data_IF_331196882105
#
_entry.id   IF_331196882105
#
_cell.length_a   1.000
_cell.length_b   1.000
_cell.length_c   1.000
_cell.angle_alpha   90.00
_cell.angle_beta   90.00
_cell.angle_gamma   90.00
#
_symmetry.space_group_name_H-M   'P 1'
#
loop_
_entity.id
_entity.type
_entity.pdbx_description
1 polymer ?
#
# COMPACT_ATOMS: atom_id res chain seq x y z
N UNK A 1 -40.76 -5.91 13.98
CA UNK A 1 -41.49 -5.64 13.05
C UNK A 1 -40.67 -4.50 12.02
N UNK A 2 -40.06 -3.32 12.92
CA UNK A 2 -39.65 -2.15 12.72
C UNK A 2 -38.07 -2.70 11.67
N UNK A 3 -37.67 -4.16 11.56
CA UNK A 3 -36.41 -4.19 10.62
C UNK A 3 -36.50 -4.82 9.71
N UNK A 4 -38.20 -5.75 9.65
CA UNK A 4 -38.30 -6.10 8.44
C UNK A 4 -38.85 -5.40 7.68
N UNK A 5 -39.92 -4.01 8.12
CA UNK A 5 -40.30 -3.07 7.07
C UNK A 5 -39.45 -2.43 6.88
N UNK A 6 -38.61 -1.71 6.74
CA UNK A 6 -37.10 -1.06 6.46
C UNK A 6 -36.52 -1.89 5.46
N UNK A 7 -36.43 -2.65 5.23
CA UNK A 7 -36.10 -3.57 4.16
C UNK A 7 -37.03 -3.96 2.62
N UNK A 8 -38.11 -3.26 2.86
CA UNK A 8 -38.87 -3.59 1.56
C UNK A 8 -39.29 -2.25 0.63
N UNK A 9 -38.18 -2.41 0.00
CA UNK A 9 -37.95 -1.17 -1.60
C UNK A 9 -39.45 -0.99 -1.79
N UNK A 10 -40.46 -0.47 -1.24
CA UNK A 10 -42.08 -0.13 -2.24
C UNK A 10 -41.94 1.15 -1.55
N UNK A 11 -42.51 2.23 -2.64
CA UNK A 11 -42.76 3.73 -2.44
C UNK A 11 -43.92 3.67 -1.62
N UNK A 12 -44.60 2.87 -1.87
CA UNK A 12 -46.12 3.11 -1.34
C UNK A 12 -46.08 2.46 0.55
N UNK A 13 -45.15 1.89 0.27
CA UNK A 13 -45.10 1.13 2.20
C UNK A 13 -44.20 2.10 3.10
N UNK A 14 -43.24 3.08 2.36
CA UNK A 14 -42.66 4.12 3.22
C UNK A 14 -43.25 5.15 3.56
N UNK A 15 -44.30 5.81 3.29
CA UNK A 15 -45.45 6.82 3.35
C UNK A 15 -46.44 6.34 4.67
N UNK A 16 -46.97 4.79 4.76
CA UNK A 16 -47.25 4.42 5.94
C UNK A 16 -45.96 4.02 7.04
N UNK A 17 -44.83 4.11 6.86
CA UNK A 17 -43.96 3.87 7.50
C UNK A 17 -43.67 4.91 8.28
N UNK A 18 -43.59 6.05 8.30
CA UNK A 18 -43.37 7.38 8.87
C UNK A 18 -44.10 7.53 10.11
N UNK A 19 -44.78 7.44 10.58
CA UNK A 19 -45.76 7.14 11.69
C UNK A 19 -45.56 6.21 12.62
N UNK A 20 -45.45 5.13 12.26
CA UNK A 20 -44.58 3.57 13.07
C UNK A 20 -43.19 4.13 13.23
N UNK A 21 -42.27 4.58 12.87
CA UNK A 21 -40.93 4.72 12.80
C UNK A 21 -40.52 5.88 13.66
N UNK A 22 -41.61 7.20 13.63
CA UNK A 22 -41.56 8.31 14.40
C UNK A 22 -42.14 7.75 16.09
N UNK A 23 -42.71 6.79 16.16
CA UNK A 23 -43.06 6.47 17.51
C UNK A 23 -42.00 5.21 17.79
N UNK A 24 -41.37 4.47 17.60
CA UNK A 24 -39.92 3.85 17.91
C UNK A 24 -39.22 4.76 17.77
N UNK A 25 -38.72 5.73 17.17
CA UNK A 25 -37.58 6.68 17.67
C UNK A 25 -37.85 7.35 19.09
N UNK A 26 -38.88 7.33 19.56
CA UNK A 26 -39.11 7.85 20.74
C UNK A 26 -39.50 6.27 21.71
N UNK A 27 -39.43 5.33 21.63
CA UNK A 27 -39.46 4.10 22.80
C UNK A 27 -38.91 3.81 23.34
N UNK A 28 -39.28 3.13 24.40
CA UNK A 28 -38.93 2.87 26.09
C UNK A 28 -37.80 2.27 26.04
N UNK A 29 -37.73 1.37 24.97
CA UNK A 29 -36.87 0.19 24.95
C UNK A 29 -35.53 0.55 23.74
N UNK A 30 -34.21 0.80 24.45
CA UNK A 30 -33.07 1.13 23.61
C UNK A 30 -33.20 -0.44 22.36
N UNK A 31 -33.52 -1.17 21.98
CA UNK A 31 -33.22 -1.84 21.06
C UNK A 31 -34.15 -1.43 20.10
N UNK A 32 -35.31 -0.84 20.24
CA UNK A 32 -36.54 -0.72 19.61
C UNK A 32 -35.72 0.94 18.79
N UNK A 33 -35.33 1.73 19.87
CA UNK A 33 -34.68 2.58 19.21
C UNK A 33 -33.80 3.03 18.08
N UNK A 34 -32.83 1.80 18.84
CA UNK A 34 -31.06 1.78 17.93
C UNK A 34 -31.82 0.89 16.62
N UNK A 35 -32.84 0.41 16.18
CA UNK A 35 -33.49 -0.37 15.11
C UNK A 35 -34.35 0.55 14.34
N UNK A 36 -34.97 1.60 15.08
CA UNK A 36 -35.24 3.00 14.34
C UNK A 36 -34.39 4.01 13.64
N UNK A 37 -33.15 4.32 14.40
CA UNK A 37 -32.37 4.54 13.90
C UNK A 37 -31.58 4.56 12.67
N UNK A 38 -31.15 3.10 12.67
CA UNK A 38 -30.91 2.52 11.08
C UNK A 38 -32.05 2.01 10.02
N UNK A 39 -33.17 2.43 10.58
CA UNK A 39 -34.25 2.52 9.70
C UNK A 39 -34.49 3.61 9.31
N UNK A 40 -33.93 4.69 9.57
CA UNK A 40 -34.44 6.41 9.57
C UNK A 40 -33.20 5.99 8.45
N UNK A 41 -31.55 5.76 8.09
CA UNK A 41 -30.95 5.79 7.30
C UNK A 41 -32.00 4.66 6.15
N UNK A 42 -32.08 3.77 5.85
CA UNK A 42 -32.58 2.83 5.35
C UNK A 42 -33.54 3.66 4.63
N UNK A 43 -34.66 4.19 5.42
CA UNK A 43 -35.91 5.32 4.37
C UNK A 43 -35.03 6.53 3.45
N UNK A 44 -34.21 7.04 3.79
CA UNK A 44 -33.11 7.55 3.17
C UNK A 44 -32.27 7.84 1.96
N UNK A 45 -32.17 6.14 2.12
CA UNK A 45 -31.56 5.31 0.57
C UNK A 45 -33.19 5.24 0.03
N UNK A 46 -34.58 4.73 0.37
CA UNK A 46 -35.05 4.83 -1.00
C UNK A 46 -35.75 6.34 -0.83
N UNK A 47 -36.08 7.19 -0.55
CA UNK A 47 -36.45 8.37 -0.76
C UNK A 47 -35.46 9.57 0.22
N UNK A 48 -35.00 10.21 0.48
CA UNK A 48 -34.34 11.09 0.87
C UNK A 48 -35.15 12.38 1.40
N UNK A 49 -36.02 13.36 0.47
CA UNK A 49 -36.85 14.48 0.03
C UNK A 49 -37.47 14.09 1.56
N UNK A 50 -38.17 13.00 1.63
CA UNK A 50 -39.68 12.69 2.57
C UNK A 50 -38.84 12.25 4.09
N UNK A 51 -37.69 12.04 4.11
CA UNK A 51 -36.54 12.17 5.65
C UNK A 51 -36.36 13.24 6.08
N UNK A 52 -36.22 14.77 4.85
CA UNK A 52 -36.27 15.44 5.35
C UNK A 52 -37.65 16.78 5.60
N UNK A 53 -38.67 15.97 4.88
CA UNK A 53 -39.51 16.88 5.01
C UNK A 53 -40.38 16.34 6.41
N UNK A 54 -40.16 15.03 6.73
CA UNK A 54 -40.56 14.88 8.35
C UNK A 54 -40.25 15.19 9.51
N UNK A 55 -38.62 15.57 9.12
CA UNK A 55 -37.76 16.23 10.33
C UNK A 55 -36.97 14.65 11.10
N UNK A 56 -36.67 13.76 10.45
CA UNK A 56 -36.18 12.75 11.04
C UNK A 56 -34.77 13.29 11.41
N UNK A 57 -34.52 13.92 10.76
CA UNK A 57 -33.08 14.40 11.01
C UNK A 57 -32.95 14.97 12.12
N UNK A 58 -33.59 15.80 12.76
CA UNK A 58 -33.66 16.55 14.10
C UNK A 58 -33.57 15.50 15.08
N UNK A 59 -34.30 14.43 14.91
CA UNK A 59 -34.85 13.50 15.75
C UNK A 59 -33.68 12.82 15.88
N UNK A 60 -32.76 12.14 14.67
CA UNK A 60 -31.74 10.95 15.01
C UNK A 60 -30.49 12.30 15.84
N UNK A 61 -30.35 13.61 15.25
CA UNK A 61 -29.62 14.05 16.28
C UNK A 61 -30.14 14.23 17.55
N UNK A 62 -31.26 14.19 18.30
CA UNK A 62 -31.63 14.53 19.60
C UNK A 62 -30.88 13.16 19.54
N UNK A 63 -30.75 11.69 19.36
CA UNK A 63 -30.35 10.11 19.52
C UNK A 63 -28.91 10.36 19.94
N UNK A 64 -28.26 11.17 19.40
CA UNK A 64 -26.52 11.64 19.63
C UNK A 64 -26.85 11.49 21.21
N UNK A 65 -27.54 12.37 21.91
CA UNK A 65 -27.66 12.57 23.17
C UNK A 65 -28.04 11.67 24.28
N UNK A 66 -29.03 10.43 23.22
CA UNK A 66 -29.63 9.47 24.52
C UNK A 66 -28.87 8.77 25.22
N UNK A 67 -28.99 8.27 26.67
CA UNK A 67 -28.53 7.91 27.79
C UNK A 67 -27.84 6.36 27.39
N UNK A 68 -28.53 6.14 26.61
CA UNK A 68 -28.10 4.48 26.02
C UNK A 68 -26.61 4.70 24.67
N UNK A 69 -25.58 4.17 24.66
CA UNK A 69 -24.14 4.29 24.18
C UNK A 69 -24.36 3.36 22.52
N UNK A 70 -25.54 2.39 22.79
CA UNK A 70 -25.69 1.57 21.67
C UNK A 70 -26.62 2.26 20.35
N UNK A 71 -28.01 2.89 21.26
CA UNK A 71 -28.83 4.31 20.58
C UNK A 71 -27.88 5.00 19.63
N UNK A 72 -27.05 5.88 20.80
CA UNK A 72 -25.88 6.42 20.24
C UNK A 72 -25.16 6.06 19.11
N UNK A 73 -24.48 4.95 19.22
CA UNK A 73 -23.93 4.40 18.37
C UNK A 73 -24.14 4.50 16.99
N UNK A 74 -25.20 3.77 16.63
CA UNK A 74 -26.02 3.52 15.70
C UNK A 74 -26.96 4.67 15.34
N UNK A 75 -27.56 5.86 15.95
CA UNK A 75 -27.25 7.11 15.19
C UNK A 75 -26.39 7.28 14.80
N UNK A 76 -25.14 7.46 15.12
CA UNK A 76 -24.25 8.24 14.13
C UNK A 76 -23.60 7.16 13.04
N UNK A 77 -23.98 6.04 13.22
CA UNK A 77 -23.71 5.27 12.20
C UNK A 77 -24.93 6.04 11.20
N UNK A 78 -25.82 5.91 11.08
CA UNK A 78 -27.13 6.49 9.91
C UNK A 78 -27.21 7.98 10.19
N UNK A 79 -26.42 8.63 10.70
CA UNK A 79 -26.21 9.37 10.11
C UNK A 79 -24.71 9.75 9.44
N UNK A 80 -23.94 9.23 10.03
CA UNK A 80 -22.30 9.33 8.73
C UNK A 80 -22.90 8.33 7.53
N UNK A 81 -23.90 7.45 7.31
CA UNK A 81 -24.06 7.30 6.02
C UNK A 81 -25.29 7.55 5.62
N UNK A 82 -26.21 9.01 6.05
CA UNK A 82 -26.78 9.67 5.04
C UNK A 82 -25.88 10.78 4.66
N UNK A 83 -25.11 11.34 5.76
CA UNK A 83 -24.08 12.65 5.05
C UNK A 83 -23.23 11.94 3.62
N UNK A 84 -22.85 10.34 3.65
CA UNK A 84 -22.24 10.05 2.46
C UNK A 84 -22.87 10.02 1.60
N UNK A 85 -24.04 9.35 1.42
CA UNK A 85 -25.30 9.66 0.45
C UNK A 85 -26.02 10.93 0.01
N UNK A 86 -25.76 12.16 0.30
CA UNK A 86 -26.41 13.54 0.28
C UNK A 86 -25.38 13.86 -1.15
N UNK A 87 -26.15 14.35 -2.48
CA UNK A 87 -25.78 14.82 -3.36
C UNK A 87 -24.82 16.03 -3.42
N UNK A 88 -25.01 16.93 -2.43
CA UNK A 88 -24.77 18.47 -2.24
C UNK A 88 -23.41 18.57 -1.78
N UNK A 89 -22.87 17.48 -1.16
CA UNK A 89 -21.10 17.56 -1.20
C UNK A 89 -21.37 18.38 0.35
N UNK A 90 -22.16 18.46 1.28
CA UNK A 90 -22.06 19.76 2.74
C UNK A 90 -22.61 18.57 3.37
N UNK A 91 -21.81 18.00 4.48
CA UNK A 91 -22.38 17.38 5.56
C UNK A 91 -23.94 17.96 6.13
N UNK A 92 -24.88 17.19 5.94
CA UNK A 92 -26.74 17.24 6.23
C UNK A 92 -26.70 18.00 7.45
N UNK A 93 -25.51 17.39 8.61
CA UNK A 93 -25.49 17.91 10.15
C UNK A 93 -23.99 18.10 10.64
N UNK A 94 -23.40 19.40 10.43
CA UNK A 94 -22.11 19.23 10.96
C UNK A 94 -21.74 18.95 12.34
N UNK A 95 -21.24 18.25 13.07
CA UNK A 95 -20.64 17.29 14.33
C UNK A 95 -20.37 18.93 15.24
N UNK A 96 -21.31 18.82 16.42
CA UNK A 96 -20.94 20.22 17.14
C UNK A 96 -19.53 19.41 18.52
N UNK A 97 -18.59 20.06 18.65
CA UNK A 97 -17.47 19.87 19.68
C UNK A 97 -18.17 19.54 21.16
N UNK A 98 -19.65 20.04 21.46
CA UNK A 98 -19.95 19.33 22.59
C UNK A 98 -20.53 18.04 22.42
N UNK A 99 -21.04 17.43 21.02
CA UNK A 99 -21.68 16.08 20.47
C UNK A 99 -20.21 15.44 20.18
N UNK A 100 -19.47 15.91 20.32
CA UNK A 100 -18.13 15.08 19.87
C UNK A 100 -17.59 14.33 21.66
N UNK A 101 -17.24 15.57 22.33
CA UNK A 101 -17.34 15.10 23.97
C UNK A 101 -18.37 14.19 24.73
N UNK A 102 -19.58 13.86 24.46
CA UNK A 102 -20.48 12.74 24.23
C UNK A 102 -19.95 11.52 23.98
N UNK A 103 -20.21 11.62 22.65
CA UNK A 103 -19.28 10.73 21.64
C UNK A 103 -18.18 9.74 22.00
N UNK A 104 -17.21 10.62 22.69
CA UNK A 104 -16.09 10.14 23.52
C UNK A 104 -16.62 9.51 24.69
N UNK A 105 -17.07 10.22 25.46
CA UNK A 105 -17.66 9.50 26.50
C UNK A 105 -18.66 8.37 26.71
N UNK A 106 -19.13 8.17 25.42
CA UNK A 106 -20.16 6.83 25.08
C UNK A 106 -19.25 5.66 24.58
N UNK A 107 -17.76 6.35 23.53
CA UNK A 107 -17.00 5.46 23.16
C UNK A 107 -15.92 4.56 24.11
N UNK A 108 -15.90 5.07 25.34
CA UNK A 108 -15.86 3.72 26.44
C UNK A 108 -16.88 2.81 26.83
N UNK A 109 -18.15 2.90 26.83
CA UNK A 109 -18.79 1.98 26.90
C UNK A 109 -20.04 0.97 25.81
N UNK A 110 -19.17 2.03 24.45
CA UNK A 110 -19.92 1.09 23.07
C UNK A 110 -19.44 -0.39 23.15
N UNK A 111 -20.38 -1.14 22.60
CA UNK A 111 -19.89 -2.06 21.64
C UNK A 111 -18.65 -1.55 20.78
N UNK A 112 -17.56 -3.01 20.11
CA UNK A 112 -16.63 -2.66 19.30
C UNK A 112 -17.20 -2.35 18.29
N UNK A 113 -18.62 -2.47 17.55
CA UNK A 113 -18.91 -2.12 16.04
C UNK A 113 -19.41 -0.67 16.51
N UNK A 114 -19.73 -0.33 17.71
CA UNK A 114 -20.19 1.05 18.01
C UNK A 114 -19.28 2.08 18.09
N UNK A 115 -18.10 1.43 18.70
CA UNK A 115 -16.66 2.10 18.48
C UNK A 115 -16.14 2.07 16.98
N UNK A 116 -16.00 1.85 16.50
CA UNK A 116 -15.71 2.00 14.96
C UNK A 116 -16.79 2.91 14.31
N UNK A 117 -17.68 3.01 14.26
CA UNK A 117 -18.80 4.01 13.68
C UNK A 117 -18.43 5.33 14.29
N UNK A 118 -18.29 5.37 15.66
CA UNK A 118 -17.82 6.52 16.23
C UNK A 118 -16.67 6.97 15.88
N UNK A 119 -15.44 6.41 15.57
CA UNK A 119 -14.10 6.52 15.14
C UNK A 119 -13.88 6.93 14.14
N UNK A 120 -15.26 6.35 12.82
CA UNK A 120 -15.08 6.58 11.66
C UNK A 120 -15.78 8.03 11.56
N UNK A 121 -16.83 8.43 12.52
CA UNK A 121 -17.52 10.40 12.26
C UNK A 121 -16.58 10.62 12.71
N UNK A 122 -15.68 10.64 13.76
CA UNK A 122 -14.76 11.31 14.27
C UNK A 122 -13.41 11.85 13.19
N UNK A 123 -13.65 10.76 12.54
CA UNK A 123 -12.35 10.92 11.13
C UNK A 123 -12.93 11.98 10.34
N UNK A 124 -14.18 12.28 10.02
CA UNK A 124 -14.59 13.12 9.39
C UNK A 124 -14.56 14.87 9.99
N UNK A 125 -14.35 14.58 11.05
CA UNK A 125 -14.31 15.93 11.81
C UNK A 125 -12.90 16.66 11.36
N UNK A 126 -13.12 17.83 11.95
CA UNK A 126 -12.26 18.61 11.89
C UNK A 126 -12.02 19.58 13.16
N UNK A 127 -11.00 19.22 14.12
CA UNK A 127 -10.98 20.33 15.59
C UNK A 127 -10.22 21.40 15.20
N UNK A 128 -11.33 22.41 15.50
CA UNK A 128 -10.62 23.67 15.79
C UNK A 128 -9.43 24.14 15.94
N UNK A 129 -8.90 23.65 17.08
CA UNK A 129 -7.88 24.40 17.79
C UNK A 129 -6.92 22.88 18.29
N UNK A 130 -5.61 22.88 18.08
CA UNK A 130 -4.14 22.23 18.63
C UNK A 130 -5.11 21.08 19.86
N UNK A 131 -5.33 22.00 20.97
CA UNK A 131 -5.62 21.78 21.82
C UNK A 131 -6.98 20.67 21.90
N UNK A 132 -7.64 21.22 21.14
CA UNK A 132 -9.13 20.12 21.18
C UNK A 132 -8.83 18.46 20.47
N UNK A 133 -7.68 18.95 19.43
CA UNK A 133 -7.23 17.71 18.80
C UNK A 133 -6.07 16.90 19.89
N UNK A 134 -5.33 17.13 20.37
CA UNK A 134 -4.85 16.50 21.49
C UNK A 134 -5.19 15.82 22.94
N UNK A 135 -6.31 16.45 22.80
CA UNK A 135 -7.64 16.03 24.12
C UNK A 135 -8.48 14.91 23.23
N UNK A 136 -8.99 14.40 22.24
CA UNK A 136 -9.34 13.74 21.60
C UNK A 136 -8.43 12.87 21.29
N UNK A 137 -7.29 12.96 20.93
CA UNK A 137 -5.92 11.69 20.76
C UNK A 137 -5.49 11.10 22.24
N UNK A 138 -5.70 11.86 22.95
CA UNK A 138 -5.37 11.18 24.64
C UNK A 138 -6.69 10.33 24.92
N UNK A 139 -8.04 10.60 24.10
CA UNK A 139 -9.36 9.55 24.82
C UNK A 139 -9.42 8.66 23.65
N UNK A 140 -8.48 8.54 22.43
CA UNK A 140 -8.38 7.45 21.57
C UNK A 140 -7.27 6.58 21.89
N UNK A 141 -6.25 7.10 22.40
CA UNK A 141 -5.32 5.72 22.52
C UNK A 141 -5.54 4.99 23.54
N UNK A 142 -6.32 4.67 24.45
CA UNK A 142 -6.77 3.46 24.71
C UNK A 142 -6.79 2.76 23.90
N UNK A 143 -7.81 3.17 22.96
CA UNK A 143 -8.82 2.00 21.88
C UNK A 143 -7.51 1.39 20.84
N UNK A 144 -6.38 1.58 21.07
CA UNK A 144 -4.82 0.99 20.13
C UNK A 144 -4.93 -0.01 20.77
N UNK A 145 -5.08 -0.79 22.20
CA UNK A 145 -5.25 -1.98 22.96
C UNK A 145 -5.93 -2.48 22.50
N UNK A 146 -7.00 -2.63 21.96
CA UNK A 146 -8.48 -3.18 21.37
C UNK A 146 -8.00 -4.45 20.68
N UNK A 147 -8.63 -5.58 21.51
CA UNK A 147 -8.39 -7.16 20.79
C UNK A 147 -8.85 -6.73 19.03
N UNK A 148 -9.95 -6.04 18.51
CA UNK A 148 -10.93 -5.97 17.39
C UNK A 148 -9.91 -5.10 16.41
N UNK A 149 -9.66 -5.58 15.06
CA UNK A 149 -8.48 -4.70 14.50
C UNK A 149 -9.42 -3.64 13.81
N UNK A 150 -10.40 -3.63 13.39
CA UNK A 150 -11.07 -2.67 13.05
C UNK A 150 -11.37 -1.41 13.62
N UNK A 151 -11.38 -1.52 15.00
CA UNK A 151 -11.30 -0.53 16.41
C UNK A 151 -9.83 -0.09 16.10
N UNK A 152 -9.25 -0.72 16.24
CA UNK A 152 -7.60 -0.38 16.41
C UNK A 152 -7.38 0.60 14.82
N UNK A 153 -7.91 0.04 13.81
CA UNK A 153 -7.31 0.78 12.77
C UNK A 153 -7.88 1.80 12.05
N UNK A 154 -9.05 1.75 13.09
CA UNK A 154 -10.62 3.41 12.92
C UNK A 154 -9.80 4.49 13.78
N UNK A 155 -8.88 3.99 15.23
CA UNK A 155 -8.11 4.76 15.99
C UNK A 155 -7.13 5.01 15.34
N UNK A 156 -6.33 3.99 14.30
CA UNK A 156 -5.30 4.74 13.50
C UNK A 156 -5.32 5.84 12.63
N UNK A 157 -6.99 5.61 12.06
CA UNK A 157 -7.58 6.82 10.82
C UNK A 157 -7.45 8.00 11.77
N UNK A 158 -7.77 7.96 12.94
CA UNK A 158 -8.41 9.28 13.58
C UNK A 158 -7.26 10.11 14.09
N UNK A 159 -6.31 8.95 14.63
CA UNK A 159 -4.98 9.68 15.00
C UNK A 159 -3.78 10.11 14.35
N UNK A 160 -3.53 9.36 12.90
CA UNK A 160 -2.85 9.73 11.85
C UNK A 160 -3.55 10.81 11.16
N UNK A 161 -4.73 11.70 11.13
CA UNK A 161 -5.80 12.62 10.47
C UNK A 161 -5.21 13.97 11.54
N UNK A 162 -5.15 13.90 12.74
CA UNK A 162 -5.39 14.80 13.34
C UNK A 162 -3.76 15.22 14.33
N UNK A 163 -2.81 14.08 14.05
CA UNK A 163 -1.32 14.65 14.23
C UNK A 163 -0.92 15.28 12.68
N UNK A 164 -2.06 15.45 11.46
CA UNK A 164 -1.58 16.31 10.70
C UNK A 164 -1.90 17.96 11.33
N UNK A 165 -2.67 17.97 12.08
CA UNK A 165 -2.46 19.26 12.59
C UNK A 165 -2.06 20.08 13.59
N UNK A 166 -1.20 18.84 14.07
CA UNK A 166 -0.27 19.59 15.35
C UNK A 166 0.92 19.79 14.53
N UNK A 167 1.82 20.53 15.54
CA UNK A 167 3.15 20.85 15.26
C UNK A 167 3.70 19.44 15.46
N UNK A 168 4.73 19.27 14.12
CA UNK A 168 5.61 18.02 14.33
C UNK A 168 6.52 17.93 15.44
N UNK A 169 7.17 18.91 16.27
CA UNK A 169 8.00 18.88 17.32
C UNK A 169 7.37 18.53 18.44
N UNK A 170 6.51 18.83 18.83
CA UNK A 170 5.21 18.44 19.91
C UNK A 170 5.92 17.29 20.64
N UNK A 171 6.39 17.13 21.93
CA UNK A 171 6.60 16.16 22.50
C UNK A 171 5.37 14.75 22.78
N UNK A 172 3.86 15.57 22.17
CA UNK A 172 3.10 14.84 22.36
C UNK A 172 2.98 13.60 20.51
N UNK A 173 3.37 14.46 20.08
CA UNK A 173 3.61 13.56 18.87
C UNK A 173 4.18 12.64 18.47
N UNK A 174 5.70 12.94 19.55
CA UNK A 174 6.69 11.82 19.33
C UNK A 174 6.04 10.93 20.17
N UNK A 175 5.50 10.96 21.37
CA UNK A 175 4.84 10.28 22.35
C UNK A 175 4.13 9.03 21.95
N UNK A 176 2.91 10.02 20.84
CA UNK A 176 1.96 9.35 20.88
C UNK A 176 2.55 8.43 19.14
N UNK A 177 3.65 8.68 18.50
CA UNK A 177 3.95 7.48 17.60
C UNK A 177 4.84 7.06 18.08
N UNK A 178 5.59 6.65 19.54
CA UNK A 178 5.96 5.74 20.46
C UNK A 178 5.25 4.60 20.68
N UNK A 179 3.78 5.11 20.87
CA UNK A 179 2.56 4.61 20.92
C UNK A 179 1.69 4.01 19.97
N UNK A 180 2.04 4.41 18.97
CA UNK A 180 1.38 3.59 17.53
C UNK A 180 2.19 2.33 17.24
N UNK A 181 3.21 2.13 17.70
CA UNK A 181 3.90 1.03 16.58
C UNK A 181 3.29 -0.39 17.47
N UNK A 182 3.11 -0.29 18.64
CA UNK A 182 3.07 -1.55 18.92
C UNK A 182 1.38 -2.62 18.88
N UNK A 183 0.84 -1.49 18.55
CA UNK A 183 -0.44 -2.02 17.98
C UNK A 183 -0.50 -2.33 16.62
N UNK A 184 0.18 -1.74 15.71
CA UNK A 184 0.33 -1.89 14.00
C UNK A 184 1.16 -3.61 13.82
N UNK A 185 2.42 -3.41 14.86
CA UNK A 185 2.95 -4.96 15.03
C UNK A 185 2.01 -6.40 15.42
N UNK A 186 0.82 -5.66 16.18
CA UNK A 186 -0.32 -6.80 17.01
C UNK A 186 -0.82 -7.46 15.53
N UNK A 187 -1.35 -6.05 14.96
CA UNK A 187 -2.35 -6.66 13.60
C UNK A 187 -1.87 -7.48 12.88
N UNK A 188 -0.17 -7.56 12.54
CA UNK A 188 0.79 -8.76 11.95
C UNK A 188 0.10 -9.92 12.42
N UNK A 189 0.12 -10.06 13.89
CA UNK A 189 -0.40 -11.05 14.05
C UNK A 189 -2.22 -11.76 14.06
N UNK A 190 -2.43 -11.11 13.67
CA UNK A 190 -3.82 -11.39 13.35
C UNK A 190 -4.32 -12.68 12.41
N UNK A 191 -5.53 -13.27 11.78
CA UNK A 191 -5.45 -14.02 10.53
C UNK A 191 -5.17 -12.85 9.53
N UNK A 192 -4.38 -14.03 8.41
CA UNK A 192 -4.12 -13.65 7.37
C UNK A 192 -4.85 -12.57 6.61
N UNK A 193 -5.81 -12.56 6.36
CA UNK A 193 -6.70 -11.50 5.80
C UNK A 193 -7.01 -10.17 6.32
N UNK A 194 -7.06 -10.31 7.78
CA UNK A 194 -6.78 -8.87 8.60
C UNK A 194 -5.20 -8.67 8.66
N UNK A 195 -3.91 -9.39 8.24
CA UNK A 195 -3.10 -8.94 8.23
C UNK A 195 -2.62 -8.09 6.90
N UNK A 196 -3.32 -8.42 5.77
CA UNK A 196 -3.39 -7.76 4.30
C UNK A 196 -3.90 -6.75 4.52
N UNK A 197 -5.11 -6.61 5.42
CA UNK A 197 -5.72 -5.04 5.30
C UNK A 197 -4.30 -4.15 6.38
N UNK A 198 -4.10 -5.00 7.33
CA UNK A 198 -3.17 -4.23 8.15
C UNK A 198 -2.02 -4.05 7.24
N UNK A 199 -1.37 -4.57 6.74
CA UNK A 199 0.05 -4.26 5.86
C UNK A 199 -0.51 -3.12 4.66
N UNK A 200 -1.41 -3.07 4.17
CA UNK A 200 -2.14 -2.07 2.99
C UNK A 200 -2.16 -0.98 3.74
N UNK A 201 -2.37 -0.41 4.98
CA UNK A 201 -2.55 0.51 5.56
C UNK A 201 -1.45 0.66 6.41
N UNK A 202 -0.69 -0.10 7.05
CA UNK A 202 1.00 0.13 7.05
C UNK A 202 1.86 0.53 6.36
N UNK A 203 1.38 0.47 4.60
CA UNK A 203 2.53 0.97 3.73
C UNK A 203 1.96 2.14 3.17
N UNK A 204 0.39 2.63 3.41
CA UNK A 204 0.09 4.48 3.50
C UNK A 204 0.62 5.00 5.10
N UNK A 205 0.74 4.14 5.72
CA UNK A 205 1.19 5.08 7.07
C UNK A 205 2.78 5.47 6.87
N UNK A 206 3.71 4.69 6.59
CA UNK A 206 4.97 4.35 6.59
C UNK A 206 5.59 5.37 5.23
N UNK A 207 4.64 5.65 4.24
CA UNK A 207 4.69 6.66 3.34
C UNK A 207 4.64 8.16 3.79
N UNK A 208 3.57 7.99 4.64
CA UNK A 208 3.21 9.59 5.13
C UNK A 208 4.37 9.74 6.46
N UNK A 209 4.66 9.03 6.80
CA UNK A 209 5.74 9.23 8.57
C UNK A 209 6.08 7.66 8.42
N UNK A 210 7.69 7.61 8.15
CA UNK A 210 8.25 6.49 8.17
C UNK A 210 9.33 6.05 9.73
N UNK A 211 9.27 7.28 10.20
CA UNK A 211 9.40 6.95 11.47
C UNK A 211 9.12 6.63 13.02
N UNK A 212 7.13 5.86 12.41
CA UNK A 212 6.38 4.84 13.58
C UNK A 212 7.35 3.69 13.34
N UNK A 213 7.54 3.34 12.60
CA UNK A 213 8.23 1.67 12.53
C UNK A 213 9.40 1.68 11.97
N UNK A 214 10.49 2.56 12.26
CA UNK A 214 11.75 2.79 11.74
C UNK A 214 12.42 1.17 12.31
N UNK A 215 11.85 1.10 14.00
CA UNK A 215 13.08 -0.08 14.78
C UNK A 215 12.14 -1.47 14.31
N UNK A 216 11.02 -1.35 13.73
CA UNK A 216 10.29 -2.66 13.84
C UNK A 216 10.56 -3.39 12.94
N UNK A 217 11.63 -3.76 12.22
CA UNK A 217 12.33 -4.42 10.57
C UNK A 217 11.77 -5.95 10.39
N UNK A 218 12.07 -6.46 11.62
CA UNK A 218 12.16 -7.62 12.09
C UNK A 218 10.83 -8.54 11.89
N UNK A 219 9.52 -7.56 12.51
CA UNK A 219 7.93 -8.48 12.04
C UNK A 219 7.37 -7.97 10.93
N UNK A 220 8.44 -7.50 9.98
CA UNK A 220 7.93 -7.69 8.89
C UNK A 220 8.55 -8.68 7.90
N UNK A 221 9.46 -9.76 8.56
CA UNK A 221 10.10 -11.16 7.84
C UNK A 221 8.64 -11.69 7.55
N UNK A 222 8.79 -12.26 6.17
CA UNK A 222 7.91 -13.46 6.14
C UNK A 222 8.49 -14.60 6.21
N UNK A 223 7.10 -15.28 6.74
CA UNK A 223 7.15 -16.81 7.18
C UNK A 223 6.80 -18.04 6.00
N UNK A 224 7.41 -19.15 6.34
CA UNK A 224 7.70 -20.13 5.20
C UNK A 224 5.50 -19.48 4.80
N UNK A 225 4.38 -20.05 6.04
CA UNK A 225 3.09 -20.38 5.88
C UNK A 225 2.39 -19.12 5.65
N UNK A 226 3.12 -18.09 5.33
CA UNK A 226 2.45 -16.42 4.89
C UNK A 226 1.69 -16.88 3.50
N UNK A 227 0.66 -16.72 3.54
CA UNK A 227 -0.25 -16.60 2.27
C UNK A 227 0.74 -15.68 0.75
N UNK A 228 0.84 -15.69 -0.22
CA UNK A 228 1.32 -15.11 -1.48
C UNK A 228 1.06 -13.24 -1.02
N UNK A 229 0.15 -13.04 -1.30
CA UNK A 229 -0.49 -11.32 -1.29
C UNK A 229 0.46 -10.97 0.37
N UNK A 230 0.63 -11.91 1.74
CA UNK A 230 0.71 -10.97 2.81
C UNK A 230 2.53 -11.26 2.19
N UNK A 231 3.34 -11.76 1.46
CA UNK A 231 4.48 -12.16 1.37
C UNK A 231 4.49 -11.10 0.38
N UNK A 232 4.12 -10.37 -0.41
CA UNK A 232 4.62 -9.57 -1.60
C UNK A 232 4.29 -7.95 -0.67
N UNK A 233 3.44 -7.78 0.03
CA UNK A 233 3.27 -6.31 1.30
C UNK A 233 4.09 -6.22 2.12
N UNK A 234 4.54 -7.59 2.43
CA UNK A 234 5.47 -7.19 3.57
C UNK A 234 7.03 -7.38 2.94
N UNK A 235 7.32 -7.61 2.19
CA UNK A 235 8.33 -7.27 0.79
C UNK A 235 8.94 -6.11 0.95
N UNK A 236 7.37 -4.94 -0.05
CA UNK A 236 7.29 -3.76 -0.41
C UNK A 236 7.48 -2.90 0.79
N UNK A 237 6.78 -3.53 2.43
CA UNK A 237 7.09 -2.39 3.62
C UNK A 237 8.60 -2.60 3.90
N UNK A 238 9.20 -4.10 3.97
CA UNK A 238 10.71 -4.52 3.84
C UNK A 238 11.84 -3.38 3.50
N UNK A 239 11.46 -3.07 2.11
CA UNK A 239 12.16 -1.93 1.20
C UNK A 239 11.74 -0.86 1.10
N UNK A 240 10.47 -0.49 1.68
CA UNK A 240 10.44 1.17 2.66
C UNK A 240 11.13 1.59 3.79
N UNK A 241 11.15 0.69 4.59
CA UNK A 241 11.94 0.89 6.25
C UNK A 241 13.70 0.42 5.92
N UNK A 242 14.16 0.16 4.34
CA UNK A 242 15.29 -0.13 4.36
C UNK A 242 15.90 0.97 4.91
N UNK A 243 16.98 1.04 5.55
CA UNK A 243 18.09 1.87 6.07
C UNK A 243 19.49 1.49 6.32
N UNK A 244 20.16 2.44 6.29
CA UNK A 244 21.49 1.91 6.26
C UNK A 244 22.37 1.58 7.19
N UNK A 245 21.53 1.10 8.69
CA UNK A 245 21.63 0.61 9.80
C UNK A 245 21.08 -1.08 9.68
N UNK A 246 20.29 -1.11 8.71
CA UNK A 246 19.37 -2.95 8.65
C UNK A 246 20.12 -3.70 7.53
N UNK A 247 20.26 -2.84 6.30
CA UNK A 247 20.44 -3.30 5.24
C UNK A 247 21.30 -4.44 5.03
N UNK A 248 22.17 -5.02 6.33
CA UNK A 248 22.63 -6.32 6.07
C UNK A 248 21.73 -7.49 6.64
N UNK A 249 21.03 -7.01 7.15
CA UNK A 249 19.99 -8.59 7.73
C UNK A 249 18.88 -8.51 6.75
N UNK A 250 18.37 -6.99 6.50
CA UNK A 250 17.15 -7.15 4.83
C UNK A 250 18.02 -7.85 3.52
N UNK A 251 18.86 -8.00 3.78
CA UNK A 251 19.97 -8.33 2.31
C UNK A 251 19.99 -10.02 2.47
N UNK A 252 20.47 -10.37 3.73
CA UNK A 252 20.40 -11.78 4.25
C UNK A 252 19.34 -12.63 3.65
N UNK A 253 18.15 -11.74 4.51
CA UNK A 253 16.91 -12.17 4.60
C UNK A 253 16.31 -12.43 3.04
N UNK A 254 16.46 -11.34 1.88
CA UNK A 254 16.18 -11.02 0.95
C UNK A 254 16.88 -12.37 -0.10
N UNK A 255 18.18 -12.86 0.53
CA UNK A 255 18.87 -13.74 -0.17
C UNK A 255 17.92 -15.45 0.39
N UNK A 256 17.79 -15.42 0.97
CA UNK A 256 16.54 -16.58 1.33
C UNK A 256 15.61 -17.13 0.62
N UNK A 257 15.41 -15.50 0.84
CA UNK A 257 14.11 -15.54 -0.26
C UNK A 257 13.53 -15.94 -1.64
N UNK A 258 14.87 -15.50 -2.49
CA UNK A 258 15.61 -16.02 -3.40
C UNK A 258 15.23 -17.52 -3.68
N UNK A 259 15.83 -17.72 -2.56
CA UNK A 259 15.87 -20.04 -2.81
C UNK A 259 14.65 -20.45 -2.76
N UNK A 260 13.40 -19.78 -2.62
CA UNK A 260 12.26 -20.27 -2.64
C UNK A 260 11.82 -20.76 -3.98
N UNK A 261 10.62 -21.65 -3.60
CA UNK A 261 9.91 -22.24 -4.83
C UNK A 261 9.03 -21.90 -5.87
N UNK A 262 8.66 -20.27 -4.87
CA UNK A 262 7.89 -19.61 -5.82
C UNK A 262 8.62 -18.54 -6.39
N UNK A 263 8.16 -18.80 -7.75
CA UNK A 263 9.12 -18.38 -8.82
C UNK A 263 8.77 -16.60 -9.07
N UNK A 264 7.24 -16.23 -8.86
CA UNK A 264 6.86 -14.49 -8.35
C UNK A 264 7.50 -14.00 -7.45
N UNK A 265 7.35 -14.71 -5.94
CA UNK A 265 7.94 -14.57 -4.95
C UNK A 265 9.38 -14.09 -5.30
N UNK A 266 10.28 -15.29 -5.56
CA UNK A 266 11.32 -14.57 -5.70
C UNK A 266 11.88 -13.13 -6.71
N UNK A 267 11.39 -13.78 -7.87
CA UNK A 267 11.51 -12.55 -8.78
C UNK A 267 11.50 -11.27 -8.13
N UNK A 268 10.06 -11.01 -7.19
CA UNK A 268 9.95 -9.74 -6.42
C UNK A 268 11.15 -9.59 -5.43
N UNK A 269 11.47 -10.81 -4.70
CA UNK A 269 12.76 -10.86 -3.67
C UNK A 269 14.14 -10.02 -4.43
N UNK A 270 14.20 -10.47 -6.02
CA UNK A 270 15.66 -10.01 -6.55
C UNK A 270 15.19 -8.68 -6.77
N UNK A 271 14.03 -8.17 -6.99
CA UNK A 271 13.76 -7.02 -7.52
C UNK A 271 13.78 -5.91 -6.24
N UNK A 272 13.71 -6.44 -5.24
CA UNK A 272 14.05 -5.98 -3.92
C UNK A 272 15.01 -5.48 -3.43
N UNK A 273 16.19 -6.29 -3.63
CA UNK A 273 17.86 -5.92 -3.79
C UNK A 273 17.89 -5.31 -4.30
N UNK A 274 17.57 -5.25 -5.64
CA UNK A 274 17.59 -4.31 -6.41
C UNK A 274 17.46 -2.25 -6.45
N UNK A 275 15.97 -2.57 -5.49
CA UNK A 275 15.36 -1.26 -5.15
C UNK A 275 16.36 -1.09 -3.84
N UNK A 276 17.01 -1.76 -3.15
CA UNK A 276 17.99 -1.53 -1.65
C UNK A 276 19.19 -0.79 -2.45
N UNK A 277 19.52 -1.76 -3.33
CA UNK A 277 20.75 -0.49 -3.54
C UNK A 277 20.38 0.80 -4.17
N UNK A 278 19.50 0.90 -5.15
CA UNK A 278 19.24 2.47 -5.65
C UNK A 278 19.06 3.34 -4.51
N UNK A 279 18.43 2.21 -3.70
CA UNK A 279 18.12 3.51 -1.87
C UNK A 279 18.79 4.00 -1.29
N UNK A 280 19.91 3.01 -1.23
CA UNK A 280 20.81 3.33 -0.12
C UNK A 280 22.15 3.12 -0.59
N UNK A 281 23.35 4.02 -1.11
CA UNK A 281 24.34 3.75 -2.10
C UNK A 281 25.80 2.87 -0.87
N UNK A 282 25.47 2.57 0.06
CA UNK A 282 26.46 2.10 0.64
C UNK A 282 26.24 0.68 0.94
N UNK A 283 24.92 0.10 0.58
CA UNK A 283 24.89 -1.52 0.61
C UNK A 283 24.66 -2.16 -1.18
N UNK A 284 25.52 -0.82 -1.82
CA UNK A 284 25.19 -1.16 -4.05
C UNK A 284 26.39 -2.50 -3.95
N UNK A 285 27.38 -2.25 -3.26
CA UNK A 285 28.76 -3.33 -3.30
C UNK A 285 27.88 -4.48 -2.65
N UNK A 286 27.09 -4.56 -1.57
CA UNK A 286 26.73 -5.74 -1.66
C UNK A 286 25.66 -6.61 -1.71
N UNK A 287 24.68 -5.43 -2.48
CA UNK A 287 23.87 -5.91 -3.44
C UNK A 287 24.13 -6.99 -4.30
N UNK A 288 24.59 -5.73 -5.19
CA UNK A 288 25.64 -6.78 -6.26
C UNK A 288 26.39 -8.05 -5.77
N UNK A 289 27.01 -7.65 -5.05
CA UNK A 289 27.89 -9.36 -4.59
C UNK A 289 26.72 -10.58 -4.17
N UNK A 290 25.56 -9.81 -3.73
CA UNK A 290 24.58 -10.76 -3.47
C UNK A 290 23.55 -11.25 -4.75
N UNK A 291 23.42 -10.62 -5.59
CA UNK A 291 22.81 -10.76 -7.17
C UNK A 291 24.12 -11.70 -7.44
N UNK A 292 25.14 -11.52 -7.43
CA UNK A 292 26.09 -12.37 -8.39
C UNK A 292 26.06 -13.67 -7.61
N UNK A 293 26.03 -14.21 -5.89
CA UNK A 293 25.71 -15.31 -5.51
C UNK A 293 24.51 -15.77 -6.26
N UNK A 294 23.44 -15.41 -6.51
CA UNK A 294 22.46 -15.97 -6.80
C UNK A 294 22.64 -15.91 -8.63
N UNK A 295 23.32 -15.29 -9.04
CA UNK A 295 23.48 -15.88 -10.42
C UNK A 295 24.56 -17.43 -10.75
N UNK A 296 25.14 -17.52 -9.67
CA UNK A 296 25.92 -19.00 -9.66
C UNK A 296 25.21 -20.02 -9.08
N UNK A 297 23.83 -19.65 -8.60
CA UNK A 297 23.05 -20.97 -8.39
C UNK A 297 22.38 -21.31 -9.91
N UNK A 298 22.95 -20.58 -11.08
CA UNK A 298 23.12 -21.45 -12.44
C UNK A 298 20.71 -21.54 -12.66
N UNK A 299 19.82 -20.75 -11.43
CA UNK A 299 18.30 -20.86 -12.10
C UNK A 299 17.91 -19.97 -13.01
N UNK A 300 17.82 -20.19 -14.07
CA UNK A 300 17.48 -19.37 -15.20
C UNK A 300 16.29 -18.55 -14.81
N UNK A 301 15.52 -18.68 -13.89
CA UNK A 301 14.60 -16.85 -14.41
C UNK A 301 15.25 -15.98 -13.14
N UNK A 302 16.23 -16.96 -12.14
CA UNK A 302 16.91 -15.40 -11.23
C UNK A 302 17.58 -14.80 -11.51
N UNK A 303 18.61 -15.50 -12.30
CA UNK A 303 19.87 -14.93 -13.58
C UNK A 303 18.90 -14.02 -14.07
N UNK A 304 17.81 -14.53 -15.05
CA UNK A 304 17.26 -13.47 -15.44
C UNK A 304 16.66 -11.96 -15.25
N UNK A 305 15.92 -12.24 -14.20
CA UNK A 305 15.84 -11.01 -13.30
C UNK A 305 16.86 -10.60 -12.61
N UNK A 306 17.63 -11.02 -12.34
CA UNK A 306 19.83 -10.32 -11.59
C UNK A 306 20.22 -9.59 -12.44
N UNK A 307 19.73 -10.37 -13.94
CA UNK A 307 20.64 -8.91 -15.19
C UNK A 307 19.62 -8.00 -14.80
N UNK A 308 18.27 -7.89 -15.29
CA UNK A 308 17.80 -6.75 -15.46
C UNK A 308 17.92 -5.65 -13.97
N UNK A 309 17.87 -6.06 -13.05
CA UNK A 309 18.43 -5.37 -11.70
C UNK A 309 19.32 -5.21 -11.67
N UNK A 310 20.56 -5.64 -12.07
CA UNK A 310 21.97 -4.84 -12.27
C UNK A 310 22.36 -3.81 -13.75
N UNK A 311 21.64 -4.08 -14.47
CA UNK A 311 21.25 -3.41 -15.27
C UNK A 311 20.95 -1.72 -14.81
N UNK A 312 19.71 -2.13 -14.06
CA UNK A 312 19.27 -0.84 -13.36
C UNK A 312 20.00 0.16 -12.26
N UNK A 313 20.85 -1.08 -11.64
CA UNK A 313 21.93 -0.81 -10.88
C UNK A 313 23.26 -0.19 -11.51
N UNK A 314 23.81 -0.53 -12.88
CA UNK A 314 24.79 0.10 -13.25
C UNK A 314 24.16 1.53 -14.08
N UNK A 315 22.99 1.70 -14.30
CA UNK A 315 22.36 3.03 -14.58
C UNK A 315 22.69 3.98 -13.39
N UNK A 316 22.38 3.49 -12.38
CA UNK A 316 22.26 4.47 -10.81
C UNK A 316 24.06 4.45 -10.76
N UNK A 317 24.88 3.81 -10.89
CA UNK A 317 26.36 3.90 -10.54
C UNK A 317 26.60 3.60 -11.35
N UNK A 318 27.21 4.42 -12.86
CA UNK A 318 27.78 4.14 -13.64
C UNK A 318 29.13 3.61 -13.43
N UNK A 319 30.45 3.37 -14.04
CA UNK A 319 32.18 2.50 -14.19
C UNK A 319 32.34 2.34 -12.76
N UNK A 320 31.71 1.70 -11.93
CA UNK A 320 31.79 1.32 -10.33
C UNK A 320 32.39 -0.29 -10.51
N UNK A 321 31.65 -1.46 -11.00
CA UNK A 321 31.07 -2.53 -11.16
C UNK A 321 31.20 -3.80 -12.58
N UNK A 322 32.28 -2.97 -13.07
CA UNK A 322 32.93 -3.26 -14.08
C UNK A 322 33.14 -4.73 -13.96
N UNK A 323 33.82 -5.26 -13.42
CA UNK A 323 34.69 -6.43 -13.24
C UNK A 323 33.67 -7.76 -13.27
N UNK A 324 32.14 -7.51 -12.99
CA UNK A 324 31.09 -8.22 -13.32
C UNK A 324 30.58 -8.75 -14.78
N UNK A 325 31.36 -7.49 -15.45
CA UNK A 325 30.51 -8.12 -16.78
C UNK A 325 30.79 -8.83 -17.35
N UNK A 326 32.11 -9.41 -17.56
CA UNK A 326 32.70 -10.64 -17.61
C UNK A 326 31.92 -12.12 -17.39
N UNK A 327 31.48 -12.08 -15.96
CA UNK A 327 30.28 -13.31 -15.10
C UNK A 327 29.09 -13.11 -16.18
N UNK A 328 28.79 -11.97 -16.39
CA UNK A 328 27.46 -12.10 -16.90
C UNK A 328 27.42 -12.32 -18.13
N UNK A 329 28.59 -12.10 -19.06
CA UNK A 329 28.98 -12.68 -20.76
C UNK A 329 28.82 -13.99 -21.07
N UNK A 330 29.31 -15.03 -19.20
CA UNK A 330 29.78 -16.04 -19.22
C UNK A 330 28.00 -17.04 -19.77
N UNK A 331 26.81 -16.22 -19.18
CA UNK A 331 25.48 -16.56 -18.67
C UNK A 331 24.85 -16.50 -19.90
N UNK A 332 25.48 -16.16 -21.02
CA UNK A 332 24.32 -14.94 -21.88
C UNK A 332 23.27 -16.21 -22.84
N UNK A 333 24.15 -17.62 -22.69
CA UNK A 333 23.41 -18.60 -23.59
C UNK A 333 22.14 -19.16 -22.93
N UNK A 334 22.07 -18.91 -21.66
CA UNK A 334 20.77 -18.73 -20.52
C UNK A 334 19.84 -18.10 -20.52
N UNK A 335 19.35 -16.89 -21.83
CA UNK A 335 18.66 -16.36 -21.62
C UNK A 335 17.36 -16.01 -22.54
N UNK A 336 15.97 -16.70 -22.13
CA UNK A 336 14.94 -16.38 -23.02
C UNK A 336 14.04 -15.36 -22.62
N UNK A 337 13.97 -14.60 -21.51
CA UNK A 337 13.36 -13.37 -21.61
C UNK A 337 13.47 -12.30 -22.22
N UNK A 338 13.06 -11.75 -22.88
CA UNK A 338 12.95 -10.27 -23.79
C UNK A 338 13.95 -9.54 -23.28
N UNK A 339 13.10 -8.96 -21.66
CA UNK A 339 13.51 -8.02 -20.86
C UNK A 339 14.80 -8.44 -20.55
N UNK A 340 15.35 -9.50 -20.10
CA UNK A 340 16.65 -9.78 -19.43
C UNK A 340 17.67 -9.57 -20.67
N UNK A 341 17.13 -10.28 -21.82
CA UNK A 341 17.86 -10.10 -23.46
C UNK A 341 18.40 -8.85 -23.73
N UNK A 342 17.12 -7.86 -23.72
CA UNK A 342 17.42 -6.37 -23.72
C UNK A 342 18.70 -5.64 -22.80
N UNK A 343 18.28 -6.27 -21.63
CA UNK A 343 18.94 -5.74 -20.40
C UNK A 343 20.65 -5.61 -20.83
N UNK A 344 20.92 -7.22 -20.89
CA UNK A 344 22.12 -7.74 -21.35
C UNK A 344 22.93 -6.87 -22.45
N UNK A 345 22.21 -6.74 -23.53
CA UNK A 345 22.23 -6.14 -24.98
C UNK A 345 22.35 -4.43 -24.16
N UNK A 346 22.19 -3.93 -23.60
CA UNK A 346 21.90 -2.49 -22.98
C UNK A 346 23.45 -2.40 -22.30
N UNK A 347 23.78 -3.03 -21.12
CA UNK A 347 25.21 -3.34 -20.50
C UNK A 347 26.28 -3.64 -21.41
N UNK A 348 26.15 -4.24 -22.77
CA UNK A 348 27.15 -4.35 -23.62
C UNK A 348 27.45 -3.00 -24.36
N UNK A 349 26.20 -2.74 -24.88
CA UNK A 349 26.38 -2.09 -25.73
C UNK A 349 27.19 -0.31 -25.00
N UNK A 350 26.54 -0.17 -23.42
CA UNK A 350 26.91 0.78 -22.77
C UNK A 350 28.77 0.87 -22.52
N UNK A 351 29.02 -0.72 -22.33
CA UNK A 351 30.53 -0.73 -21.79
C UNK A 351 31.31 -1.44 -22.92
N UNK A 352 31.11 -1.19 -23.85
CA UNK A 352 31.31 -1.86 -25.21
C UNK A 352 33.24 -1.14 -25.38
N UNK A 353 33.30 -0.18 -24.80
CA UNK A 353 34.44 -0.08 -24.62
C UNK A 353 35.54 -1.07 -23.86
N UNK A 354 35.14 -1.61 -23.29
CA UNK A 354 35.89 -2.66 -22.22
C UNK A 354 35.82 -3.88 -22.32
N UNK A 355 34.56 -4.05 -23.12
CA UNK A 355 34.58 -5.88 -23.68
C UNK A 355 34.88 -6.18 -24.80
N UNK A 356 36.02 -6.87 -25.03
CA UNK A 356 36.37 -6.77 -26.60
C UNK A 356 36.08 -7.52 -27.48
N UNK A 357 35.24 -8.61 -27.16
CA UNK A 357 34.71 -9.58 -27.79
C UNK A 357 32.96 -9.32 -27.61
N UNK A 358 32.50 -7.52 -27.95
CA UNK A 358 31.31 -6.93 -27.77
C UNK A 358 30.82 -7.23 -29.13
N UNK A 359 31.66 -7.07 -30.37
CA UNK A 359 31.13 -7.54 -31.11
C UNK A 359 30.58 -8.64 -31.60
N UNK A 360 31.47 -9.86 -31.45
CA UNK A 360 30.70 -10.86 -31.49
C UNK A 360 29.56 -11.54 -30.99
N UNK A 361 29.59 -10.94 -29.26
CA UNK A 361 28.69 -11.25 -28.77
C UNK A 361 27.26 -10.51 -29.35
N UNK A 362 26.90 -9.45 -29.86
CA UNK A 362 26.44 -8.36 -30.74
C UNK A 362 25.57 -8.69 -31.92
N UNK A 363 26.47 -9.78 -32.56
CA UNK A 363 26.35 -10.35 -34.07
C UNK A 363 26.00 -11.57 -33.54
N UNK A 364 25.67 -12.45 -32.81
CA UNK A 364 25.07 -13.55 -31.86
C UNK A 364 23.42 -13.07 -31.95
N UNK A 365 23.04 -12.29 -31.38
CA UNK A 365 21.81 -11.88 -31.21
C UNK A 365 20.97 -11.22 -32.41
N UNK A 366 22.21 -10.15 -33.60
CA UNK A 366 21.50 -10.00 -35.30
C UNK A 366 20.93 -11.44 -35.72
N UNK A 367 22.02 -12.55 -35.57
CA UNK A 367 21.40 -14.42 -36.47
C UNK A 367 19.52 -14.19 -36.47
N UNK A 368 19.05 -13.60 -35.35
CA UNK A 368 17.48 -13.87 -34.91
C UNK A 368 16.71 -12.52 -34.82
N UNK A 369 17.01 -11.61 -35.17
CA UNK A 369 16.75 -10.36 -35.17
C UNK A 369 15.29 -9.93 -35.10
N UNK A 370 14.39 -11.02 -36.46
CA UNK A 370 13.06 -10.50 -36.70
C UNK A 370 12.65 -11.22 -35.89
N UNK A 371 12.68 -12.75 -35.12
CA UNK A 371 12.15 -13.30 -34.35
C UNK A 371 12.30 -12.77 -33.21
N UNK A 372 13.10 -11.79 -32.81
CA UNK A 372 13.00 -10.89 -31.12
C UNK A 372 12.11 -10.13 -31.18
N UNK A 373 11.82 -9.63 -29.71
CA UNK A 373 10.81 -8.49 -29.38
C UNK A 373 11.37 -7.30 -29.86
N UNK A 374 10.49 -6.66 -30.36
CA UNK A 374 10.55 -5.05 -30.28
C UNK A 374 11.71 -4.20 -29.65
N UNK A 375 11.52 -4.63 -28.55
CA UNK A 375 11.98 -4.15 -26.70
C UNK A 375 13.33 -4.39 -27.33
N UNK A 376 14.00 -5.83 -27.61
CA UNK A 376 15.25 -6.36 -28.13
C UNK A 376 15.61 -5.21 -29.37
N UNK A 377 14.98 -5.82 -29.96
CA UNK A 377 15.35 -5.17 -31.38
C UNK A 377 16.00 -3.61 -31.42
N UNK A 378 15.54 -3.03 -31.03
CA UNK A 378 15.55 -1.15 -30.35
C UNK A 378 16.36 -1.33 -29.74
N UNK A 379 17.09 -2.03 -28.79
CA UNK A 379 17.96 -2.24 -28.32
C UNK A 379 19.49 -2.55 -28.41
N UNK A 380 19.23 -3.96 -29.60
CA UNK A 380 20.61 -3.91 -30.70
C UNK A 380 21.12 -3.24 -31.34
N UNK A 381 19.88 -2.28 -31.88
CA UNK A 381 20.14 -0.88 -32.90
C UNK A 381 20.58 0.02 -32.46
N UNK A 382 20.74 0.39 -30.92
CA UNK A 382 21.18 1.22 -29.88
C UNK A 382 22.42 0.96 -29.58
N UNK A 383 22.74 -0.35 -29.15
CA UNK A 383 23.56 -1.05 -28.69
C UNK A 383 24.87 -0.87 -29.97
N UNK A 384 24.74 -1.45 -31.02
CA UNK A 384 25.51 -1.90 -31.99
C UNK A 384 25.76 -0.28 -32.64
N UNK A 385 25.13 0.86 -32.61
CA UNK A 385 25.45 1.68 -32.91
C UNK A 385 26.04 2.68 -32.07
N UNK A 386 25.75 2.69 -30.68
CA UNK A 386 27.07 3.10 -29.67
C UNK A 386 28.27 2.49 -29.88
N UNK A 387 28.71 0.84 -30.17
CA UNK A 387 29.71 0.03 -30.67
C UNK A 387 30.04 0.37 -31.61
N UNK A 388 29.85 1.24 -32.73
CA UNK A 388 30.15 1.63 -33.80
C UNK A 388 30.41 2.47 -33.30
N UNK A 389 30.10 4.02 -32.76
CA UNK A 389 30.76 4.91 -32.29
C UNK A 389 31.79 4.97 -31.57
N UNK A 390 31.86 3.85 -30.91
CA UNK A 390 33.39 3.74 -29.94
C UNK A 390 34.71 2.55 -30.59
N UNK A 391 33.82 2.16 -31.48
CA UNK A 391 34.85 1.61 -32.40
C UNK A 391 34.42 1.39 -33.90
N UNK A 392 34.77 2.38 -34.58
CA UNK A 392 34.57 2.19 -35.91
C UNK A 392 34.85 1.60 -37.12
N UNK A 393 36.24 1.21 -36.83
CA UNK A 393 36.94 0.21 -37.84
C UNK A 393 36.52 -0.89 -38.14
N UNK A 394 36.28 -1.34 -36.69
CA UNK A 394 35.85 -3.22 -36.49
C UNK A 394 34.18 -3.73 -36.88
N UNK A 395 33.42 -2.60 -37.08
CA UNK A 395 31.64 -2.68 -36.77
C UNK A 395 30.99 -1.96 -37.63
N UNK A 396 31.64 -1.70 -38.34
CA UNK A 396 31.14 -0.88 -39.98
C UNK A 396 30.21 -1.96 -40.62
N UNK A 397 30.68 -3.08 -40.97
CA UNK A 397 29.41 -4.01 -41.03
C UNK A 397 28.26 -4.00 -40.73
N UNK A 398 28.87 -4.70 -39.26
CA UNK A 398 27.43 -4.71 -38.52
C UNK A 398 26.41 -3.79 -38.38
N UNK A 399 27.12 -2.48 -37.85
CA UNK A 399 26.10 -1.38 -38.39
C UNK A 399 25.42 -1.62 -39.78
N UNK A 400 25.56 -1.76 -40.48
CA UNK A 400 25.09 -1.37 -41.82
C UNK A 400 24.15 -2.66 -42.23
N UNK A 401 24.50 -3.98 -41.85
CA UNK A 401 23.27 -4.71 -41.51
C UNK A 401 22.22 -4.55 -40.68
N UNK A 402 22.71 -4.31 -39.27
CA UNK A 402 21.09 -3.75 -38.33
C UNK A 402 20.58 -2.54 -38.90
N UNK A 403 21.37 -1.77 -39.31
CA UNK A 403 20.15 -0.49 -40.28
C UNK A 403 19.34 -1.41 -41.01
N UNK A 404 20.35 -2.22 -42.23
CA UNK A 404 19.22 -2.68 -43.27
C UNK A 404 18.34 -3.58 -43.14
N UNK A 405 18.67 -4.51 -41.89
CA UNK A 405 17.65 -4.96 -40.95
C UNK A 405 16.32 -4.50 -40.28
N UNK A 406 16.71 -3.04 -39.87
CA UNK A 406 15.87 -2.40 -39.08
C UNK A 406 15.01 -1.70 -40.08
N UNK A 407 15.31 -1.22 -41.33
CA UNK A 407 14.94 -0.12 -42.81
C UNK A 407 14.07 -0.67 -43.55
N UNK A 408 14.72 -2.01 -44.13
CA UNK A 408 14.19 -2.68 -45.51
C UNK A 408 13.49 -3.57 -45.58
N UNK A 409 14.01 -4.35 -44.26
CA UNK A 409 13.35 -5.96 -44.16
C UNK A 409 11.90 -5.79 -42.87
N UNK A 410 11.79 -4.31 -42.35
CA UNK A 410 10.97 -4.13 -41.23
C UNK A 410 9.09 -4.08 -41.28
#
# INVERSE_FOLDING_TARGET
AGGTMGCIRVDKITEYLCEPLRKCLKDEDPYVRKTAAVCVAKLHDINAPLVEDQGFLDQLRDLLSDSNPMVVANAVAALSEMNEASSSGQPLTEMSGPTINKLLTALNECTEWGQVFILDSLSNYAPKDEREAQSICERVTPRLAHANAAVVLSAVKVLMKFMEMMSSDSDFVTTLTKKLAPPLVTLLSSEPEVQYVALRNINLIVQKRPDILKHEMKVFFVKYNDPIYVKLEKLDIMIRLASQANIAQVLAELKEYATEVDVDFVRKAVRAIGRCAIKVEQSAERCVSTLLDLIQTKVNYVVQEAIVVIKDIFRKYPNKYESIISTLCENLDTLDEPEARASMIWIIGEYAERIDNADELLESFLEGFHDENTQVQLQLLTAIVKLFLKRPTETQELVQQVLSLATQDS
#
